data_IF_602955460091
#
_entry.id   IF_602955460091
#
_cell.length_a   1.000
_cell.length_b   1.000
_cell.length_c   1.000
_cell.angle_alpha   90.00
_cell.angle_beta   90.00
_cell.angle_gamma   90.00
#
_symmetry.space_group_name_H-M   'P 1'
#
loop_
_entity.id
_entity.type
_entity.pdbx_description
1 polymer ?
#
# COMPACT_ATOMS: atom_id res chain seq x y z
N UNK A 1 36.54 37.74 -12.10
CA UNK A 1 35.23 36.95 -11.91
C UNK A 1 35.03 36.32 -12.95
N UNK A 2 34.89 34.64 -13.11
CA UNK A 2 34.28 34.07 -14.37
C UNK A 2 33.02 33.90 -14.80
N UNK A 3 32.17 34.33 -15.26
CA UNK A 3 31.22 34.00 -15.87
C UNK A 3 30.69 33.07 -15.97
N UNK A 4 29.96 32.71 -15.37
CA UNK A 4 29.35 31.14 -15.73
C UNK A 4 28.70 30.96 -16.64
N UNK A 5 29.03 30.47 -18.03
CA UNK A 5 28.25 30.71 -19.23
C UNK A 5 26.42 30.01 -19.14
N UNK A 6 25.50 31.02 -19.65
CA UNK A 6 24.34 31.23 -18.74
C UNK A 6 23.48 30.03 -19.35
N UNK A 7 24.35 29.40 -20.71
CA UNK A 7 23.59 27.55 -21.12
C UNK A 7 24.01 26.81 -20.02
N UNK A 8 25.17 26.68 -19.62
CA UNK A 8 25.22 25.98 -18.50
C UNK A 8 24.31 26.40 -17.42
N UNK A 9 24.19 27.39 -16.86
CA UNK A 9 23.58 27.41 -15.67
C UNK A 9 22.10 27.16 -16.06
N UNK A 10 21.96 27.27 -17.40
CA UNK A 10 20.21 27.17 -17.50
C UNK A 10 20.11 25.34 -17.81
N UNK A 11 21.24 25.07 -18.37
CA UNK A 11 21.30 23.03 -18.19
C UNK A 11 20.92 22.39 -17.02
N UNK A 12 21.86 23.60 -15.91
CA UNK A 12 21.56 22.84 -14.62
C UNK A 12 20.31 23.12 -13.88
N UNK A 13 19.61 24.51 -14.00
CA UNK A 13 18.33 24.83 -13.59
C UNK A 13 17.40 23.84 -14.26
N UNK A 14 17.75 23.34 -15.46
CA UNK A 14 16.44 22.31 -16.19
C UNK A 14 16.54 20.96 -15.55
N UNK A 15 17.60 20.33 -15.17
CA UNK A 15 17.87 19.30 -14.87
C UNK A 15 17.24 19.01 -13.49
N UNK A 16 17.46 20.36 -12.66
CA UNK A 16 17.24 20.39 -11.27
C UNK A 16 15.60 20.40 -11.24
N UNK A 17 15.09 20.91 -12.38
CA UNK A 17 13.43 20.98 -12.44
C UNK A 17 12.99 19.48 -13.25
N UNK A 18 13.51 18.55 -13.46
CA UNK A 18 12.96 16.99 -13.84
C UNK A 18 13.37 16.10 -12.97
N UNK A 19 13.95 16.44 -11.80
CA UNK A 19 14.31 15.86 -10.68
C UNK A 19 12.71 15.36 -10.01
N UNK A 20 11.79 16.19 -9.77
CA UNK A 20 10.71 16.50 -8.78
C UNK A 20 9.41 16.08 -9.47
N UNK A 21 9.42 15.70 -10.51
CA UNK A 21 8.02 15.21 -11.30
C UNK A 21 8.69 13.76 -11.79
N UNK A 22 8.76 12.80 -10.17
CA UNK A 22 8.21 11.23 -10.11
C UNK A 22 6.83 11.56 -10.00
N UNK A 23 6.04 10.53 -10.51
CA UNK A 23 4.71 10.60 -10.65
C UNK A 23 4.35 9.71 -9.20
N UNK A 24 4.44 10.56 -8.18
CA UNK A 24 4.19 10.02 -6.67
C UNK A 24 2.69 9.90 -7.15
N UNK A 25 1.80 8.67 -6.95
CA UNK A 25 0.97 8.74 -6.72
C UNK A 25 0.12 9.61 -5.53
N UNK A 26 -0.18 10.69 -5.53
CA UNK A 26 -0.53 11.75 -4.39
C UNK A 26 -1.55 10.56 -3.43
N UNK A 27 -1.37 10.77 -2.75
CA UNK A 27 -2.19 9.58 -1.48
C UNK A 27 -4.02 10.06 -1.49
N UNK A 28 -4.28 11.39 -2.03
CA UNK A 28 -5.54 11.35 -2.69
C UNK A 28 -5.87 10.27 -3.77
N UNK A 29 -5.02 9.80 -4.81
CA UNK A 29 -5.43 9.47 -5.99
C UNK A 29 -5.32 8.16 -5.00
N UNK A 30 -4.17 6.86 -4.35
CA UNK A 30 -4.59 5.92 -3.85
C UNK A 30 -5.73 5.62 -3.00
N UNK A 31 -6.43 6.54 -2.53
CA UNK A 31 -7.77 6.58 -1.62
C UNK A 31 -8.71 6.38 -2.36
N UNK A 32 -9.07 7.18 -3.63
CA UNK A 32 -9.51 7.16 -4.35
C UNK A 32 -9.92 5.65 -5.00
N UNK A 33 -8.64 4.93 -5.23
CA UNK A 33 -8.68 3.72 -6.30
C UNK A 33 -8.62 2.43 -5.12
N UNK A 34 -8.94 2.89 -3.71
CA UNK A 34 -8.78 1.55 -2.64
C UNK A 34 -10.63 1.00 -2.57
N UNK A 35 -10.88 2.66 -2.51
CA UNK A 35 -12.34 2.68 -1.50
C UNK A 35 -13.56 1.85 -2.69
N UNK A 36 -14.19 0.78 -2.06
CA UNK A 36 -15.35 0.70 -2.68
C UNK A 36 -14.99 -0.79 -3.44
N UNK A 37 -13.80 -1.14 -3.05
CA UNK A 37 -13.44 -2.47 -4.07
C UNK A 37 -12.73 -3.34 -2.64
N UNK A 38 -12.89 -4.64 -3.13
CA UNK A 38 -12.22 -5.84 -2.60
C UNK A 38 -10.68 -6.41 -2.98
N UNK A 39 -9.79 -6.04 -2.04
CA UNK A 39 -7.87 -6.27 -2.31
C UNK A 39 -7.74 -7.67 -1.47
N UNK A 40 -7.56 -8.36 -2.78
CA UNK A 40 -7.11 -9.79 -2.55
C UNK A 40 -5.96 -10.11 -2.36
N UNK A 41 -4.87 -10.83 -1.75
CA UNK A 41 -3.52 -11.11 -1.62
C UNK A 41 -3.57 -11.72 -0.05
N UNK A 42 -1.93 -11.97 -0.29
CA UNK A 42 -1.34 -12.22 1.53
C UNK A 42 -1.18 -11.11 1.97
N UNK A 43 -1.41 -10.99 3.11
CA UNK A 43 -1.27 -10.03 3.60
C UNK A 43 -0.16 -10.51 5.23
N UNK A 44 0.35 -11.46 4.94
CA UNK A 44 1.14 -12.39 6.30
C UNK A 44 0.15 -13.10 7.48
N UNK A 45 -0.93 -13.05 7.31
CA UNK A 45 -1.76 -14.04 8.98
C UNK A 45 -2.10 -15.09 8.14
N UNK A 46 -1.66 -15.92 9.49
CA UNK A 46 -2.07 -17.54 9.57
C UNK A 46 -2.72 -17.79 10.98
N UNK A 47 -3.45 -19.34 10.52
CA UNK A 47 -4.17 -19.95 11.75
C UNK A 47 -3.68 -20.92 11.61
N UNK A 48 -2.64 -21.21 12.71
CA UNK A 48 -1.96 -22.16 13.07
C UNK A 48 -0.52 -22.18 11.78
N UNK A 49 -0.41 -23.77 11.33
CA UNK A 49 0.36 -24.08 10.78
C UNK A 49 -0.26 -23.35 8.88
N UNK A 50 -1.26 -23.14 8.58
CA UNK A 50 -1.77 -22.11 7.88
C UNK A 50 -1.64 -20.82 7.19
N UNK A 51 -1.42 -20.44 6.45
CA UNK A 51 -1.14 -19.36 5.50
C UNK A 51 -3.05 -18.99 4.96
N UNK A 52 -3.64 -17.57 5.59
CA UNK A 52 -4.54 -17.55 4.73
C UNK A 52 -4.40 -16.08 4.24
N UNK A 53 -5.11 -16.02 3.13
CA UNK A 53 -5.51 -14.88 1.46
C UNK A 53 -6.80 -14.15 2.47
N UNK A 54 -6.00 -12.60 2.24
CA UNK A 54 -6.83 -11.78 2.87
C UNK A 54 -7.63 -10.87 1.88
N UNK A 55 -8.59 -10.79 2.18
CA UNK A 55 -9.98 -9.82 1.45
C UNK A 55 -10.49 -8.25 1.91
N UNK A 56 -9.95 -7.50 1.40
CA UNK A 56 -9.82 -5.97 2.48
C UNK A 56 -10.84 -5.31 1.80
N UNK A 57 -11.66 -5.14 2.29
CA UNK A 57 -12.90 -4.12 1.52
C UNK A 57 -12.70 -2.90 2.18
N UNK A 58 -12.11 -1.92 1.43
CA UNK A 58 -11.58 -0.32 1.73
C UNK A 58 -13.25 0.42 2.00
N UNK A 59 -13.99 0.77 3.05
CA UNK A 59 -15.01 2.08 3.50
C UNK A 59 -14.41 3.15 3.27
N UNK A 60 -14.87 4.11 2.27
CA UNK A 60 -14.46 5.68 2.72
C UNK A 60 -15.21 6.36 3.94
N UNK A 61 -14.50 5.63 5.40
CA UNK A 61 -14.75 6.63 6.55
C UNK A 61 -13.56 5.96 7.73
N UNK A 62 -12.98 5.73 7.14
CA UNK A 62 -11.55 5.31 7.99
C UNK A 62 -11.52 3.90 8.18
N UNK A 63 -12.59 3.07 8.07
CA UNK A 63 -12.51 1.61 8.24
C UNK A 63 -12.53 0.50 7.19
N UNK A 64 -12.08 -0.68 7.60
CA UNK A 64 -12.32 -1.81 6.21
C UNK A 64 -12.27 -2.55 7.05
N UNK A 65 -12.92 -4.00 6.21
CA UNK A 65 -13.18 -5.38 7.00
C UNK A 65 -12.22 -6.49 5.69
N UNK A 66 -11.22 -7.43 6.71
CA UNK A 66 -10.54 -8.18 6.04
C UNK A 66 -11.57 -9.64 6.19
N UNK A 67 -12.18 -9.48 5.16
CA UNK A 67 -12.71 -11.45 5.18
C UNK A 67 -11.17 -12.49 4.68
N UNK A 68 -10.46 -13.12 5.42
CA UNK A 68 -9.63 -13.74 5.21
C UNK A 68 -10.04 -15.27 5.45
N UNK A 69 -9.55 -16.12 4.38
CA UNK A 69 -9.84 -17.52 3.82
C UNK A 69 -8.82 -18.10 3.74
N UNK A 70 -8.74 -19.44 4.28
CA UNK A 70 -7.82 -20.73 3.44
C UNK A 70 -7.42 -20.70 2.25
N UNK A 71 -6.51 -20.90 1.61
CA UNK A 71 -6.26 -21.36 0.28
C UNK A 71 -6.53 -22.45 -0.07
N UNK A 72 -7.30 -22.46 -1.17
CA UNK A 72 -7.88 -23.83 -1.69
C UNK A 72 -9.13 -24.08 -1.07
N UNK A 73 -9.92 -25.04 -0.91
CA UNK A 73 -11.00 -25.36 -0.30
C UNK A 73 -11.43 -25.40 1.18
N UNK A 74 -10.73 -24.41 1.83
CA UNK A 74 -10.60 -24.33 3.39
C UNK A 74 -12.29 -23.67 4.27
N UNK A 75 -12.72 -23.26 2.63
CA UNK A 75 -13.16 -21.69 3.66
C UNK A 75 -12.84 -20.68 4.30
N UNK A 76 -13.48 -19.67 4.81
CA UNK A 76 -13.69 -18.45 5.74
C UNK A 76 -12.66 -18.90 6.78
N UNK A 77 -11.61 -18.45 7.45
CA UNK A 77 -10.49 -18.63 8.13
C UNK A 77 -11.17 -17.35 9.43
N UNK A 78 -11.60 -16.30 9.05
CA UNK A 78 -11.60 -14.90 9.75
C UNK A 78 -12.27 -14.17 9.34
N UNK A 79 -12.88 -13.10 9.49
CA UNK A 79 -13.75 -11.89 9.30
C UNK A 79 -12.77 -10.36 10.37
N UNK A 80 -11.90 -9.66 9.79
CA UNK A 80 -11.47 -8.79 11.04
C UNK A 80 -12.09 -7.82 10.41
N UNK A 81 -12.13 -6.66 11.77
CA UNK A 81 -12.47 -5.34 11.18
C UNK A 81 -11.23 -4.28 12.01
N UNK A 82 -10.90 -3.60 10.77
CA UNK A 82 -9.92 -2.83 10.77
C UNK A 82 -9.70 -1.32 10.92
N UNK A 83 -8.84 -0.06 11.14
CA UNK A 83 -8.93 1.28 10.92
C UNK A 83 -7.59 0.77 9.51
N UNK A 84 -8.07 2.58 8.83
CA UNK A 84 -6.70 2.32 7.83
C UNK A 84 -7.08 3.95 7.31
N UNK A 85 -5.53 4.33 7.26
CA UNK A 85 -5.29 5.73 6.16
C UNK A 85 -3.93 5.57 5.59
N UNK A 86 -3.63 6.80 4.29
CA UNK A 86 -2.82 6.40 3.64
C UNK A 86 -1.73 7.61 3.89
N UNK A 87 -0.66 7.94 4.48
CA UNK A 87 0.05 8.49 4.41
C UNK A 87 2.10 8.80 4.41
N UNK A 88 2.16 9.55 3.28
CA UNK A 88 2.96 9.48 2.21
C UNK A 88 3.47 8.30 1.60
N UNK A 89 2.33 7.87 0.48
CA UNK A 89 2.55 6.71 -0.17
C UNK A 89 2.89 5.56 0.77
N UNK A 90 1.95 5.45 1.99
CA UNK A 90 2.37 4.20 2.87
C UNK A 90 0.90 3.85 3.42
N UNK A 91 -0.15 2.37 2.64
CA UNK A 91 -1.15 2.39 3.27
C UNK A 91 -0.94 1.66 4.86
N UNK A 92 -1.51 2.50 5.50
CA UNK A 92 -1.74 1.63 6.72
C UNK A 92 -2.80 0.62 7.53
N UNK A 93 -2.81 -0.64 8.22
CA UNK A 93 -3.65 -1.32 8.53
C UNK A 93 -3.70 -1.60 9.57
N UNK A 94 -4.69 -0.90 10.80
CA UNK A 94 -4.54 -0.61 12.37
C UNK A 94 -5.60 -1.77 12.54
N UNK A 95 -5.59 -3.62 13.54
CA UNK A 95 -6.45 -4.37 13.23
C UNK A 95 -6.84 -4.28 14.88
N UNK A 96 -6.32 -3.00 15.57
CA UNK A 96 -6.30 -2.74 16.85
C UNK A 96 -5.07 -3.73 17.89
N UNK A 97 -5.07 -3.84 19.51
CA UNK A 97 -4.07 -4.47 19.98
C UNK A 97 -3.59 -5.67 19.89
N UNK A 98 -4.22 -6.37 19.63
CA UNK A 98 -4.42 -8.51 19.24
C UNK A 98 -3.01 -8.22 18.18
N UNK A 99 -2.51 -7.08 17.07
CA UNK A 99 -2.23 -7.65 15.89
C UNK A 99 -1.27 -6.05 15.65
N UNK A 100 0.04 -6.75 15.37
CA UNK A 100 0.60 -5.33 14.58
C UNK A 100 0.21 -4.67 13.53
N UNK A 101 0.87 -3.03 13.68
CA UNK A 101 0.65 -2.27 12.99
C UNK A 101 1.22 -2.77 11.47
N UNK A 102 0.30 -3.02 10.25
CA UNK A 102 0.68 -3.23 8.91
C UNK A 102 0.85 -2.04 8.19
N UNK A 103 2.56 -2.17 7.83
CA UNK A 103 2.58 -0.55 6.39
C UNK A 103 2.44 -1.29 5.40
N UNK A 104 2.10 -0.91 4.30
CA UNK A 104 2.29 -1.31 2.78
C UNK A 104 3.13 -0.24 2.30
N UNK A 105 4.21 0.00 2.29
CA UNK A 105 5.24 0.96 1.71
C UNK A 105 5.59 1.15 0.31
N UNK A 106 4.99 2.36 -0.39
CA UNK A 106 5.62 2.48 -2.13
C UNK A 106 4.42 2.41 -2.19
N UNK A 107 3.22 2.53 -1.93
CA UNK A 107 2.13 1.84 -2.72
C UNK A 107 2.07 2.25 -4.05
N UNK A 108 2.21 1.44 -5.02
CA UNK A 108 1.36 1.97 -6.45
C UNK A 108 0.47 0.91 -7.19
N UNK A 109 -0.36 1.35 -7.91
CA UNK A 109 -1.35 1.01 -8.07
C UNK A 109 -1.52 0.75 -9.66
N UNK A 110 -1.27 -0.44 -10.32
CA UNK A 110 -2.15 -0.53 -11.72
C UNK A 110 -2.67 -1.57 -12.19
N UNK A 111 -3.67 -0.89 -12.99
CA UNK A 111 -4.82 -1.62 -13.45
C UNK A 111 -5.70 -2.11 -11.90
N UNK A 112 -5.66 -2.83 -11.65
CA UNK A 112 -6.56 -3.98 -10.83
C UNK A 112 -5.69 -4.61 -9.30
N UNK A 113 -4.58 -4.44 -9.79
CA UNK A 113 -2.75 -4.72 -8.55
C UNK A 113 -2.53 -3.96 -7.95
N UNK A 114 -2.24 -3.80 -6.69
CA UNK A 114 -1.88 -2.74 -5.66
C UNK A 114 -0.48 -3.66 -5.25
N UNK A 115 0.71 -2.97 -5.50
CA UNK A 115 2.36 -3.28 -5.33
C UNK A 115 2.20 -2.63 -4.42
N UNK A 116 3.72 -2.97 -3.23
CA UNK A 116 4.30 -2.53 -2.75
C UNK A 116 5.12 -3.51 -1.30
N UNK A 117 5.85 -3.03 -0.27
CA UNK A 117 6.77 -3.19 0.79
C UNK A 117 6.00 -3.87 1.84
N UNK A 118 5.46 -5.02 2.56
CA UNK A 118 4.67 -5.28 3.41
C UNK A 118 5.98 -4.59 4.88
N UNK A 119 5.24 -4.15 6.06
CA UNK A 119 6.46 -4.04 7.05
C UNK A 119 5.07 -3.96 8.22
N UNK A 120 5.70 -4.82 9.21
CA UNK A 120 4.45 -5.44 10.64
C UNK A 120 5.64 -4.66 12.14
N UNK A 121 4.82 -3.83 12.13
CA UNK A 121 5.56 -2.68 13.27
C UNK A 121 6.91 -2.01 13.02
N UNK A 122 6.53 -1.86 12.12
CA UNK A 122 8.45 -1.26 11.06
C UNK A 122 9.62 -2.05 10.97
N UNK A 123 8.98 -3.48 10.91
CA UNK A 123 9.86 -4.65 10.16
C UNK A 123 9.44 -5.16 9.03
N UNK A 124 10.52 -4.87 7.94
CA UNK A 124 10.08 -5.92 6.96
C UNK A 124 9.85 -7.33 6.73
N UNK A 125 8.67 -7.50 5.96
CA UNK A 125 8.16 -9.09 5.68
C UNK A 125 8.08 -9.29 4.62
N UNK A 126 7.64 -8.75 3.14
CA UNK A 126 7.65 -9.18 1.79
C UNK A 126 7.25 -8.23 1.17
N UNK A 127 7.67 -8.31 -0.40
CA UNK A 127 6.55 -7.64 -1.29
C UNK A 127 5.38 -7.96 -1.34
N UNK A 128 4.86 -7.43 -1.29
CA UNK A 128 3.18 -7.39 -0.91
C UNK A 128 2.57 -7.18 -3.12
N UNK A 129 1.37 -7.75 -3.13
CA UNK A 129 0.59 -8.06 -4.47
C UNK A 129 -0.88 -8.18 -3.95
N UNK A 130 -1.59 -7.45 -3.94
CA UNK A 130 -2.88 -7.48 -3.98
C UNK A 130 -3.53 -7.57 -5.02
N UNK A 131 -4.66 -7.90 -5.48
CA UNK A 131 -5.56 -7.92 -6.67
C UNK A 131 -7.40 -6.97 -6.11
N UNK A 132 -7.81 -6.46 -7.09
CA UNK A 132 -8.97 -5.84 -6.73
C UNK A 132 -9.93 -6.76 -7.54
N UNK A 133 -10.72 -7.29 -6.43
CA UNK A 133 -12.07 -8.13 -7.28
C UNK A 133 -13.71 -7.22 -6.68
#
# INVERSE_FOLDING_TARGET
MKILNPIKLLLVLTMLAVGFSSCEEDDETIYDYLIGRTWVGSLGFAVGPYDVESGVTFKGNEYAIDEQYYYGDGGRAATLNLRWWIDMGTLYLDYGPDYPLLEIRGVYITGRFLYGELYADGNYEFSVTLEAN
#
